data_IF_343541080711
#
_entry.id   IF_343541080711
#
_cell.length_a   1.000
_cell.length_b   1.000
_cell.length_c   1.000
_cell.angle_alpha   90.00
_cell.angle_beta   90.00
_cell.angle_gamma   90.00
#
_symmetry.space_group_name_H-M   'P 1'
#
loop_
_entity.id
_entity.type
_entity.pdbx_description
1 polymer ?
#
# COMPACT_ATOMS: atom_id res chain seq x y z
N UNK A 1 4.36 -17.29 4.00
CA UNK A 1 4.51 -15.61 4.47
C UNK A 1 3.71 -14.79 3.47
N UNK A 2 2.38 -14.61 3.55
CA UNK A 2 1.68 -13.89 2.30
C UNK A 2 2.60 -12.67 2.29
N UNK A 3 2.69 -11.79 1.21
CA UNK A 3 3.84 -10.50 0.59
C UNK A 3 2.72 -9.15 1.61
N UNK A 4 1.41 -9.68 1.63
CA UNK A 4 0.99 -8.32 2.56
C UNK A 4 0.76 -8.64 4.07
N UNK A 5 1.64 -9.75 4.85
CA UNK A 5 1.63 -10.20 6.19
C UNK A 5 3.25 -9.18 6.56
N UNK A 6 3.97 -9.22 5.23
CA UNK A 6 5.25 -8.71 5.46
C UNK A 6 4.91 -6.99 5.11
N UNK A 7 4.43 -6.78 4.02
CA UNK A 7 4.03 -5.57 4.21
C UNK A 7 3.63 -4.50 5.23
N UNK A 8 2.91 -5.23 6.16
CA UNK A 8 2.34 -4.69 7.64
C UNK A 8 3.16 -4.57 8.21
N UNK A 9 4.29 -5.75 8.77
CA UNK A 9 5.10 -5.67 9.37
C UNK A 9 6.29 -5.15 9.27
N UNK A 10 6.50 -4.74 7.87
CA UNK A 10 7.96 -3.54 7.30
C UNK A 10 7.62 -2.72 7.75
N UNK A 11 5.97 -1.72 7.62
CA UNK A 11 5.45 -0.71 7.44
C UNK A 11 5.13 -0.27 9.20
N UNK A 12 4.45 -1.11 9.68
CA UNK A 12 4.65 -0.88 11.25
C UNK A 12 5.56 -0.10 11.81
N UNK A 13 7.41 -0.96 11.39
CA UNK A 13 8.25 -0.82 11.63
C UNK A 13 8.99 0.76 11.02
N UNK A 14 8.06 1.56 10.56
CA UNK A 14 8.55 2.96 9.31
C UNK A 14 9.85 2.40 8.36
N UNK A 15 9.77 1.10 7.73
CA UNK A 15 10.33 0.69 6.85
C UNK A 15 9.72 1.17 5.73
N UNK A 16 9.23 2.14 5.24
CA UNK A 16 8.38 2.48 4.36
C UNK A 16 8.87 2.22 2.63
N UNK A 17 10.62 1.66 2.17
CA UNK A 17 10.98 1.71 1.33
C UNK A 17 11.03 0.15 0.80
N UNK A 18 11.25 -0.67 1.90
CA UNK A 18 11.00 -1.98 2.17
C UNK A 18 9.13 -2.71 2.07
N UNK A 19 8.48 -1.67 2.14
CA UNK A 19 7.17 -1.84 2.45
C UNK A 19 6.73 -1.35 0.50
N UNK A 20 7.00 -0.78 0.03
CA UNK A 20 7.18 -0.90 -1.69
C UNK A 20 7.57 -2.48 -2.41
N UNK A 21 8.83 -2.86 -2.02
CA UNK A 21 9.66 -3.91 -2.40
C UNK A 21 8.84 -4.65 -2.24
N UNK A 22 8.61 -5.62 -0.71
CA UNK A 22 7.84 -6.86 -0.56
C UNK A 22 6.64 -6.95 -1.41
N UNK A 23 5.85 -5.97 -1.45
CA UNK A 23 4.62 -5.64 -2.56
C UNK A 23 4.45 -5.82 -4.11
N UNK A 24 5.91 -4.99 -4.46
CA UNK A 24 6.03 -4.87 -5.71
C UNK A 24 5.98 -6.27 -6.68
N UNK A 25 6.99 -7.34 -6.21
CA UNK A 25 6.55 -8.58 -7.08
C UNK A 25 5.64 -9.31 -7.02
N UNK A 26 4.58 -8.83 -5.93
CA UNK A 26 2.97 -9.54 -6.17
C UNK A 26 2.29 -8.87 -6.72
N UNK A 27 2.15 -7.51 -6.97
CA UNK A 27 1.44 -6.86 -8.04
C UNK A 27 1.88 -6.70 -9.48
N UNK A 28 3.63 -6.86 -9.50
CA UNK A 28 3.76 -7.67 -10.84
C UNK A 28 2.86 -8.25 -11.92
N UNK A 29 3.03 -9.38 -10.54
CA UNK A 29 2.52 -10.79 -11.15
C UNK A 29 1.22 -10.68 -10.95
N UNK A 30 -0.11 -9.96 -9.94
CA UNK A 30 -1.30 -9.79 -10.23
C UNK A 30 -1.93 -9.02 -11.25
N UNK A 31 -1.15 -7.57 -12.17
CA UNK A 31 -1.76 -7.19 -12.60
C UNK A 31 -1.40 -7.46 -14.20
N UNK A 32 -0.76 -8.62 -14.38
CA UNK A 32 -1.19 -9.69 -15.53
C UNK A 32 -1.80 -10.93 -15.62
N UNK A 33 -2.64 -10.75 -14.55
CA UNK A 33 -4.23 -11.81 -14.25
C UNK A 33 -5.70 -11.02 -14.26
N UNK A 34 -6.27 -11.23 -15.37
CA UNK A 34 -7.61 -10.69 -15.55
C UNK A 34 -8.47 -10.50 -14.11
N UNK A 35 -8.91 -11.79 -13.41
CA UNK A 35 -9.03 -11.89 -12.25
C UNK A 35 -9.04 -11.24 -10.58
N UNK A 36 -7.50 -10.54 -10.91
CA UNK A 36 -7.23 -10.14 -9.55
C UNK A 36 -6.79 -8.65 -10.01
N UNK A 37 -7.50 -8.12 -11.04
CA UNK A 37 -7.12 -6.79 -11.55
C UNK A 37 -7.47 -5.70 -10.03
N UNK A 38 -9.01 -5.80 -9.43
CA UNK A 38 -9.21 -5.46 -8.15
C UNK A 38 -7.75 -5.36 -7.17
N UNK A 39 -7.44 -6.26 -7.23
CA UNK A 39 -5.91 -6.95 -6.44
C UNK A 39 -4.94 -6.06 -6.63
N UNK A 40 -4.73 -6.19 -7.87
CA UNK A 40 -3.80 -5.85 -8.14
C UNK A 40 -3.72 -4.16 -8.31
N UNK A 41 -4.77 -3.35 -8.12
CA UNK A 41 -5.02 -1.96 -8.45
C UNK A 41 -4.95 -1.46 -6.71
N UNK A 42 -5.26 -2.61 -5.90
CA UNK A 42 -5.18 -2.71 -4.31
C UNK A 42 -3.68 -2.54 -3.92
N UNK A 43 -3.09 -3.32 -4.54
CA UNK A 43 -1.44 -3.39 -4.38
C UNK A 43 -0.97 -1.85 -4.84
N UNK A 44 -1.24 -1.76 -5.94
CA UNK A 44 -1.03 -0.39 -6.46
C UNK A 44 -0.92 0.72 -5.32
N UNK A 45 -2.21 0.60 -4.77
CA UNK A 45 -2.51 1.55 -3.99
C UNK A 45 -1.74 1.40 -2.23
N UNK A 46 -1.45 0.33 -2.02
CA UNK A 46 -0.79 0.13 -1.07
C UNK A 46 1.18 0.51 -0.85
N UNK A 47 1.45 0.22 -2.36
CA UNK A 47 2.83 0.65 -2.28
C UNK A 47 3.16 1.81 -2.39
N UNK A 48 2.17 2.76 -3.38
CA UNK A 48 2.37 3.96 -3.82
C UNK A 48 1.97 4.88 -2.12
N UNK A 49 1.06 4.47 -0.95
CA UNK A 49 1.02 4.68 0.26
C UNK A 49 1.97 4.65 1.31
N UNK A 50 3.25 4.03 0.75
CA UNK A 50 4.50 3.06 1.61
C UNK A 50 5.66 4.21 0.64
N UNK A 51 5.38 4.68 -0.59
CA UNK A 51 6.31 5.74 -1.06
C UNK A 51 5.85 6.96 -0.82
N UNK A 52 4.92 7.19 -0.58
CA UNK A 52 4.59 8.27 0.02
C UNK A 52 4.85 9.26 1.24
N UNK A 53 4.77 7.84 2.13
CA UNK A 53 5.31 7.84 3.45
C UNK A 53 7.15 8.36 3.73
N UNK A 54 7.84 7.21 2.85
CA UNK A 54 9.07 7.58 2.53
C UNK A 54 9.43 8.30 2.22
N UNK A 55 8.44 9.06 1.17
CA UNK A 55 9.42 10.51 0.57
C UNK A 55 9.06 11.84 1.87
N UNK A 56 7.86 11.69 2.52
CA UNK A 56 7.45 12.72 3.38
C UNK A 56 8.41 12.58 4.59
N UNK A 57 8.81 11.34 5.67
CA UNK A 57 10.33 11.84 5.94
C UNK A 57 11.21 12.28 5.18
N UNK A 58 11.26 12.26 4.24
CA UNK A 58 12.70 12.76 3.03
C UNK A 58 12.23 14.71 2.95
N UNK A 59 11.77 14.75 4.07
CA UNK A 59 10.98 15.85 3.67
C UNK A 59 10.57 16.76 2.16
N UNK A 60 10.51 15.60 1.31
CA UNK A 60 9.19 15.78 0.22
C UNK A 60 7.84 16.01 0.01
N UNK A 61 7.50 16.97 0.97
CA UNK A 61 5.93 16.95 1.02
C UNK A 61 4.72 16.92 -0.01
N UNK A 62 5.09 17.71 -0.99
CA UNK A 62 4.41 18.36 -2.60
C UNK A 62 4.48 16.87 -2.67
N UNK A 63 5.74 16.36 -3.40
CA UNK A 63 6.19 15.11 -3.97
C UNK A 63 5.26 13.86 -3.40
N UNK A 64 4.94 14.16 -1.95
CA UNK A 64 4.27 12.49 -0.84
C UNK A 64 2.94 12.71 -1.03
N UNK A 65 1.92 14.00 -1.50
CA UNK A 65 1.15 14.38 -1.25
C UNK A 65 0.31 13.76 -2.87
N UNK A 66 1.29 14.14 -3.65
CA UNK A 66 0.99 13.80 -4.94
C UNK A 66 0.97 12.06 -5.31
N UNK A 67 1.55 11.63 -4.72
CA UNK A 67 1.86 9.82 -4.93
C UNK A 67 0.86 9.34 -3.98
N UNK A 68 0.44 9.81 -2.89
CA UNK A 68 -0.72 9.38 -2.07
C UNK A 68 -2.07 9.70 -2.61
N UNK A 69 -2.17 10.30 -3.49
CA UNK A 69 -3.91 10.24 -4.17
C UNK A 69 -4.18 9.11 -4.98
N UNK A 70 -3.01 8.02 -5.47
CA UNK A 70 -2.75 6.93 -5.89
C UNK A 70 -3.46 6.01 -5.07
N UNK A 71 -3.13 6.15 -3.74
CA UNK A 71 -3.59 5.39 -2.60
C UNK A 71 -5.21 5.53 -2.81
N UNK A 72 -5.18 7.04 -2.22
CA UNK A 72 -6.97 7.03 -2.15
C UNK A 72 -7.87 6.77 -3.19
N UNK A 73 -6.98 7.12 -4.32
CA UNK A 73 -7.94 6.40 -6.03
C UNK A 73 -8.48 4.81 -5.92
N UNK A 74 -7.40 4.16 -5.27
CA UNK A 74 -7.95 2.56 -4.60
C UNK A 74 -8.15 2.13 -3.58
N UNK A 75 -7.66 3.04 -2.50
CA UNK A 75 -8.39 2.24 -1.14
C UNK A 75 -9.95 2.03 -0.75
N UNK A 76 -10.70 2.64 -1.71
CA UNK A 76 -12.31 2.13 -1.83
C UNK A 76 -12.45 0.42 -2.54
N UNK A 77 -11.52 0.09 -3.06
CA UNK A 77 -11.74 -1.08 -3.55
C UNK A 77 -11.17 -2.67 -2.62
N UNK A 78 -10.65 -2.00 -1.76
CA UNK A 78 -10.37 -2.70 -0.28
C UNK A 78 -11.64 -3.34 0.39
N UNK A 79 -12.66 -2.61 0.89
CA UNK A 79 -13.86 -2.96 1.27
C UNK A 79 -14.78 -4.02 0.04
N UNK A 80 -14.66 -4.34 -0.80
CA UNK A 80 -15.50 -4.77 -2.28
C UNK A 80 -15.15 -5.28 -2.76
N UNK A 81 -13.77 -5.88 -2.41
CA UNK A 81 -12.90 -6.86 -3.01
C UNK A 81 -13.34 -8.18 -2.35
N UNK A 82 -13.66 -9.04 -3.12
CA UNK A 82 -13.56 -10.70 -2.58
C UNK A 82 -12.64 -11.50 -2.97
N UNK A 83 -11.53 -11.08 -1.72
CA UNK A 83 -10.45 -12.04 -1.69
C UNK A 83 -9.72 -12.48 0.10
N UNK A 84 -9.45 -13.60 -0.45
CA UNK A 84 -9.12 -13.79 0.98
C UNK A 84 -7.60 -13.21 1.75
N UNK A 85 -7.22 -12.37 1.04
CA UNK A 85 -6.37 -11.36 1.55
C UNK A 85 -6.76 -9.82 2.35
N UNK A 86 -8.04 -10.08 2.28
CA UNK A 86 -9.29 -8.64 2.27
C UNK A 86 -8.78 -7.93 3.44
N UNK A 87 -9.16 -9.12 4.31
CA UNK A 87 -8.55 -8.69 6.24
C UNK A 87 -7.53 -8.35 6.30
N UNK A 88 -6.14 -8.87 6.08
CA UNK A 88 -4.85 -8.33 5.59
C UNK A 88 -4.77 -6.70 4.87
N UNK A 89 -5.55 -6.67 3.62
CA UNK A 89 -6.02 -5.32 3.38
C UNK A 89 -6.55 -4.09 4.24
N UNK A 90 -7.35 -4.20 5.12
CA UNK A 90 -8.27 -3.78 5.56
C UNK A 90 -7.31 -3.46 6.99
N UNK A 91 -6.44 -4.27 7.47
CA UNK A 91 -5.63 -4.18 8.41
C UNK A 91 -3.80 -3.32 7.89
N UNK A 92 -3.68 -3.17 6.63
CA UNK A 92 -2.67 -2.26 5.59
C UNK A 92 -3.35 -1.13 5.83
N UNK A 93 -4.47 -0.80 5.58
CA UNK A 93 -4.87 0.72 5.42
C UNK A 93 -5.02 0.74 6.51
N UNK A 94 -5.53 0.34 7.89
CA UNK A 94 -5.72 1.24 8.52
C UNK A 94 -4.31 1.78 9.29
N UNK A 95 -3.13 0.73 9.14
CA UNK A 95 -2.11 1.21 9.28
C UNK A 95 -1.44 2.57 8.65
N UNK A 96 -1.78 2.40 7.32
CA UNK A 96 -1.51 2.91 6.53
C UNK A 96 -1.87 4.96 6.74
N UNK A 97 -3.46 4.74 7.03
CA UNK A 97 -3.92 5.92 7.65
C UNK A 97 -3.34 6.28 9.05
N UNK A 98 -2.70 5.47 9.71
CA UNK A 98 -2.11 6.16 10.99
C UNK A 98 -0.67 6.69 10.95
N UNK A 99 -0.39 6.15 10.22
CA UNK A 99 1.62 6.70 9.68
C UNK A 99 1.15 7.87 9.00
N UNK A 100 0.33 7.85 8.28
CA UNK A 100 -0.35 9.74 7.12
C UNK A 100 -0.25 10.54 8.68
N UNK A 101 -0.97 10.32 9.58
CA UNK A 101 -1.46 10.99 10.47
C UNK A 101 -0.28 11.68 10.75
N UNK A 102 0.49 10.98 10.99
CA UNK A 102 2.28 11.17 12.16
C UNK A 102 3.02 11.77 11.16
N UNK A 103 3.62 11.30 9.64
CA UNK A 103 4.24 11.41 8.91
C UNK A 103 3.59 12.95 7.74
N UNK A 104 2.86 13.03 7.55
CA UNK A 104 2.12 14.02 6.18
C UNK A 104 1.18 14.49 6.61
#
# INVERSE_FOLDING_TARGET
MIAIEEFIKVVSKDQFVEGHEVLEIEWHRLKKLPDYADEAKILKGLINASTALALACKGKKVGALQVWQTYEKYAPLIPKTLSLAKPHYEEAQKLLLAKKNLYM
#
